data_IF_913946798832
#
_entry.id   IF_913946798832
#
_cell.length_a   1.000
_cell.length_b   1.000
_cell.length_c   1.000
_cell.angle_alpha   90.00
_cell.angle_beta   90.00
_cell.angle_gamma   90.00
#
_symmetry.space_group_name_H-M   'P 1'
#
loop_
_entity.id
_entity.type
_entity.pdbx_description
1 polymer ?
#
# COMPACT_ATOMS: atom_id res chain seq x y z
N UNK A 1 0.44 -1.58 -19.85
CA UNK A 1 0.15 -2.87 -19.37
C UNK A 1 -0.98 -2.63 -18.59
N UNK A 2 -1.92 -3.37 -18.41
CA UNK A 2 -3.42 -3.08 -17.89
C UNK A 2 -3.56 -3.24 -16.22
N UNK A 3 -2.11 -4.69 -16.00
CA UNK A 3 -2.00 -4.94 -14.70
C UNK A 3 -2.22 -3.37 -13.93
N UNK A 4 -0.92 -2.29 -14.47
CA UNK A 4 0.21 -1.31 -14.39
C UNK A 4 -1.17 0.03 -14.29
N UNK A 5 -2.15 0.14 -15.39
CA UNK A 5 -3.15 1.11 -15.40
C UNK A 5 -4.04 0.87 -13.95
N UNK A 6 -4.17 -0.45 -13.93
CA UNK A 6 -5.53 -0.74 -12.79
C UNK A 6 -4.51 -0.09 -11.50
N UNK A 7 -3.37 -0.76 -10.95
CA UNK A 7 -2.86 -0.16 -9.78
C UNK A 7 -2.93 1.72 -10.05
N UNK A 8 -2.91 2.13 -11.27
CA UNK A 8 -2.37 3.49 -11.30
C UNK A 8 -3.85 4.11 -10.77
N UNK A 9 -5.13 3.46 -10.94
CA UNK A 9 -6.38 3.72 -10.64
C UNK A 9 -6.80 3.58 -9.38
N UNK A 10 -6.00 2.55 -8.67
CA UNK A 10 -6.03 2.30 -7.03
C UNK A 10 -5.54 3.55 -6.55
N UNK A 11 -4.15 3.84 -6.86
CA UNK A 11 -3.44 4.93 -6.36
C UNK A 11 -4.11 6.39 -6.43
N UNK A 12 -4.71 6.62 -7.40
CA UNK A 12 -5.43 7.45 -7.56
C UNK A 12 -6.99 7.72 -6.52
N UNK A 13 -7.55 6.49 -6.07
CA UNK A 13 -8.47 6.31 -5.55
C UNK A 13 -7.70 6.11 -4.09
N UNK A 14 -6.95 5.94 -3.81
CA UNK A 14 -6.10 5.81 -2.21
C UNK A 14 -5.71 7.67 -2.02
N UNK A 15 -5.12 8.21 -3.16
CA UNK A 15 -5.49 9.94 -2.96
C UNK A 15 -6.59 10.74 -2.39
N UNK A 16 -7.55 10.16 -3.47
CA UNK A 16 -8.89 10.85 -2.72
C UNK A 16 -9.45 10.55 -1.48
N UNK A 17 -9.66 9.05 -1.26
CA UNK A 17 -10.27 8.46 0.05
C UNK A 17 -9.49 8.14 1.09
N UNK A 18 -8.24 8.71 0.67
CA UNK A 18 -7.56 8.02 1.85
C UNK A 18 -7.26 6.61 2.16
N UNK A 19 -8.26 5.83 1.61
CA UNK A 19 -8.18 4.22 1.85
C UNK A 19 -7.22 3.80 1.11
N UNK A 20 -6.14 3.08 1.49
CA UNK A 20 -4.89 2.46 0.72
C UNK A 20 -5.64 0.48 0.04
N UNK A 21 -5.28 0.44 -1.11
CA UNK A 21 -5.92 -1.44 -1.56
C UNK A 21 -4.88 -2.25 -1.86
N UNK A 22 -4.82 -2.89 -1.55
CA UNK A 22 -3.49 -3.93 -2.38
C UNK A 22 -3.71 -4.54 -3.28
N UNK A 23 -3.13 -5.16 -4.28
CA UNK A 23 -3.37 -5.54 -5.09
C UNK A 23 -3.60 -7.69 -4.74
N UNK A 24 -4.72 -8.37 -5.08
CA UNK A 24 -4.54 -10.00 -4.63
C UNK A 24 -4.62 -10.61 -6.15
N UNK A 25 -5.92 -10.02 -7.01
CA UNK A 25 -5.69 -11.21 -8.08
C UNK A 25 -6.31 -10.56 -9.19
N UNK A 26 -6.42 -11.35 -10.25
CA UNK A 26 -6.85 -10.63 -11.49
C UNK A 26 -7.67 -12.14 -11.79
N UNK A 27 -9.28 -11.94 -12.44
CA UNK A 27 -9.93 -12.69 -12.77
C UNK A 27 -10.27 -12.33 -14.19
N UNK A 28 -10.28 -13.55 -15.17
CA UNK A 28 -11.45 -13.05 -16.45
C UNK A 28 -12.81 -13.17 -16.10
N UNK A 29 -13.34 -12.79 -17.12
CA UNK A 29 -14.47 -12.67 -17.13
C UNK A 29 -15.14 -13.84 -17.79
N UNK A 30 -16.36 -14.50 -17.48
CA UNK A 30 -16.98 -15.81 -17.42
C UNK A 30 -17.26 -15.68 -19.31
N UNK A 31 -17.58 -14.56 -19.58
CA UNK A 31 -18.38 -14.36 -20.54
C UNK A 31 -17.48 -13.70 -22.02
N UNK A 32 -16.24 -13.50 -21.58
CA UNK A 32 -15.20 -12.75 -22.68
C UNK A 32 -13.92 -12.77 -21.68
N UNK A 33 -13.24 -13.85 -22.57
CA UNK A 33 -11.40 -13.04 -22.42
C UNK A 33 -10.85 -12.08 -22.76
N UNK A 34 -11.57 -11.02 -23.02
CA UNK A 34 -10.67 -10.07 -23.18
C UNK A 34 -11.03 -8.59 -21.77
N UNK A 35 -12.24 -9.09 -21.00
CA UNK A 35 -12.60 -8.29 -19.90
C UNK A 35 -11.93 -9.01 -18.82
N UNK A 36 -10.97 -8.23 -18.13
CA UNK A 36 -10.30 -8.87 -16.66
C UNK A 36 -11.05 -7.69 -15.89
N UNK A 37 -10.78 -8.40 -14.32
CA UNK A 37 -11.24 -7.49 -13.15
C UNK A 37 -10.43 -8.10 -12.14
N UNK A 38 -9.75 -6.91 -11.85
CA UNK A 38 -8.20 -6.57 -10.72
C UNK A 38 -9.25 -6.19 -9.80
N UNK A 39 -8.95 -7.60 -8.58
CA UNK A 39 -8.92 -7.07 -7.00
C UNK A 39 -8.41 -6.66 -6.17
N UNK A 40 -8.49 -5.74 -5.23
CA UNK A 40 -7.91 -5.18 -4.34
C UNK A 40 -8.33 -4.96 -2.84
N UNK A 41 -8.07 -5.75 -2.13
CA UNK A 41 -7.79 -5.26 -0.98
C UNK A 41 -7.68 -4.13 0.06
N UNK A 42 -8.57 -3.56 0.64
CA UNK A 42 -7.89 -2.57 2.09
C UNK A 42 -6.24 -3.29 2.71
N UNK A 43 -5.89 -2.52 2.97
CA UNK A 43 -3.96 -2.65 3.76
C UNK A 43 -4.34 -2.45 4.79
N UNK A 44 -5.43 -2.37 5.39
CA UNK A 44 -5.42 -2.46 7.19
C UNK A 44 -6.66 -3.57 7.24
N UNK A 45 -6.73 -4.41 6.32
CA UNK A 45 -7.78 -5.37 5.85
C UNK A 45 -6.77 -6.59 7.02
N UNK A 46 -7.40 -7.53 8.10
CA UNK A 46 -6.69 -7.85 9.04
C UNK A 46 -6.12 -9.48 8.56
N UNK A 47 -6.70 -9.97 7.73
CA UNK A 47 -6.56 -11.21 6.44
C UNK A 47 -5.47 -10.84 5.51
N UNK A 48 -5.12 -9.40 5.39
CA UNK A 48 -4.11 -9.67 4.84
C UNK A 48 -2.93 -8.66 5.29
N UNK A 49 -2.94 -9.35 6.50
CA UNK A 49 -1.82 -9.15 7.58
C UNK A 49 -0.55 -10.15 6.77
N UNK A 50 0.52 -9.54 6.93
CA UNK A 50 1.85 -10.42 6.38
C UNK A 50 2.17 -11.26 7.78
N UNK A 51 2.57 -12.04 7.50
CA UNK A 51 2.72 -13.51 8.40
C UNK A 51 4.13 -12.36 8.84
N UNK A 52 4.31 -12.43 10.39
CA UNK A 52 5.28 -12.01 11.07
C UNK A 52 6.76 -13.22 11.06
N UNK A 53 7.68 -13.13 10.52
CA UNK A 53 8.98 -13.46 10.64
C UNK A 53 9.51 -13.30 11.57
N UNK A 54 10.04 -13.97 12.78
CA UNK A 54 10.30 -13.80 14.15
C UNK A 54 11.38 -14.43 13.77
N UNK A 55 12.84 -13.86 14.25
CA UNK A 55 13.71 -15.00 14.64
C UNK A 55 13.38 -15.71 16.23
N UNK A 56 14.21 -16.79 16.16
CA UNK A 56 13.69 -17.55 16.99
C UNK A 56 14.32 -17.17 18.43
N UNK A 57 15.46 -16.67 18.19
CA UNK A 57 15.82 -15.52 19.92
C UNK A 57 15.22 -14.32 19.63
N UNK A 58 14.59 -13.95 20.85
CA UNK A 58 13.43 -12.98 21.37
C UNK A 58 14.91 -11.85 21.31
N UNK A 59 16.03 -11.77 21.67
CA UNK A 59 16.58 -10.64 21.62
C UNK A 59 17.17 -9.81 20.22
N UNK A 60 17.41 -10.92 19.48
CA UNK A 60 16.99 -10.08 18.02
C UNK A 60 16.04 -9.06 17.48
N UNK A 61 14.91 -9.76 18.31
CA UNK A 61 13.52 -8.72 18.17
C UNK A 61 13.89 -7.65 17.93
N UNK A 62 13.67 -6.57 16.40
CA UNK A 62 13.76 -5.26 16.44
C UNK A 62 12.26 -5.00 16.68
N UNK A 63 12.28 -3.81 17.58
CA UNK A 63 10.67 -3.21 17.94
C UNK A 63 10.12 -2.58 16.61
N UNK A 64 8.85 -2.64 16.09
CA UNK A 64 8.38 -2.80 14.65
C UNK A 64 7.13 -2.07 15.33
N UNK A 65 6.76 -0.51 14.46
CA UNK A 65 5.72 -0.26 15.06
C UNK A 65 4.88 -0.96 13.44
N UNK A 66 3.51 -1.62 14.05
CA UNK A 66 2.45 -2.03 13.10
C UNK A 66 1.67 -1.10 12.73
N UNK A 67 1.08 -1.05 12.00
CA UNK A 67 -0.15 -0.58 11.54
C UNK A 67 -1.54 -0.90 11.82
N UNK A 68 -2.12 -0.80 12.43
CA UNK A 68 -3.98 -0.96 12.48
C UNK A 68 -4.44 -1.26 11.74
N UNK A 69 -4.71 -2.60 12.11
CA UNK A 69 -5.66 -3.63 11.20
C UNK A 69 -6.73 -3.57 11.78
N UNK A 70 -8.23 -4.22 10.67
CA UNK A 70 -9.81 -3.58 11.27
C UNK A 70 -10.50 -5.32 10.14
N UNK A 71 -10.89 -5.18 10.01
CA UNK A 71 -12.08 -6.45 9.81
C UNK A 71 -13.45 -5.88 9.00
N UNK A 72 -12.61 -4.93 8.31
CA UNK A 72 -13.34 -3.99 7.68
C UNK A 72 -13.89 -4.61 6.23
N UNK A 73 -13.41 -5.97 5.44
CA UNK A 73 -13.67 -6.48 4.28
C UNK A 73 -13.57 -5.97 3.00
N UNK A 74 -13.07 -4.37 2.75
CA UNK A 74 -13.19 -3.68 2.20
C UNK A 74 -12.14 -3.83 0.83
N UNK A 75 -13.04 -3.80 -0.41
CA UNK A 75 -12.52 -4.37 -1.59
C UNK A 75 -12.78 -2.93 -2.50
N UNK A 76 -11.68 -3.01 -3.66
CA UNK A 76 -11.57 -2.25 -5.10
C UNK A 76 -11.65 -3.08 -5.87
N UNK A 77 -12.86 -3.16 -7.05
CA UNK A 77 -12.48 -4.08 -8.13
C UNK A 77 -12.36 -2.60 -9.40
N UNK A 78 -11.70 -3.10 -10.46
CA UNK A 78 -11.05 -2.76 -11.35
C UNK A 78 -11.39 -3.60 -12.65
N UNK A 79 -12.30 -3.01 -13.46
CA UNK A 79 -12.71 -3.89 -14.82
C UNK A 79 -12.21 -3.29 -15.99
N UNK A 80 -11.69 -3.85 -16.76
CA UNK A 80 -10.79 -3.44 -17.98
C UNK A 80 -11.15 -4.21 -19.05
N UNK A 81 -11.37 -3.04 -20.25
CA UNK A 81 -11.44 -4.13 -21.19
C UNK A 81 -10.04 -4.20 -22.49
N UNK A 82 -9.89 -5.26 -22.96
CA UNK A 82 -8.80 -5.11 -24.22
C UNK A 82 -9.42 -3.99 -25.26
N UNK A 83 -10.71 -4.06 -25.61
CA UNK A 83 -11.80 -3.35 -26.66
C UNK A 83 -11.36 -2.10 -26.45
N UNK A 84 -11.88 -1.69 -25.07
CA UNK A 84 -11.63 0.01 -24.91
C UNK A 84 -11.00 0.17 -23.40
N UNK A 85 -9.33 0.35 -24.19
CA UNK A 85 -8.75 0.01 -22.97
C UNK A 85 -8.38 2.00 -21.88
N UNK A 86 -8.84 2.78 -22.89
CA UNK A 86 -9.54 3.88 -22.20
C UNK A 86 -10.68 4.29 -21.03
N UNK A 87 -11.65 2.69 -20.71
CA UNK A 87 -12.33 2.97 -20.30
C UNK A 87 -12.37 1.56 -19.17
N UNK A 88 -12.61 2.40 -17.48
CA UNK A 88 -12.73 1.52 -16.63
C UNK A 88 -13.59 1.61 -15.87
N UNK A 89 -14.34 0.26 -15.31
CA UNK A 89 -15.42 0.03 -14.65
C UNK A 89 -14.82 -0.15 -12.60
N UNK A 90 -15.15 0.91 -12.49
CA UNK A 90 -14.44 1.11 -10.60
C UNK A 90 -15.56 1.04 -9.64
N UNK A 91 -15.86 0.09 -8.92
CA UNK A 91 -16.38 -0.38 -7.75
C UNK A 91 -15.67 -0.94 -6.70
N UNK A 92 -15.88 0.33 -5.53
CA UNK A 92 -15.55 0.66 -4.13
C UNK A 92 -16.07 0.47 -3.27
N UNK A 93 -15.71 -0.96 -2.30
CA UNK A 93 -16.90 -1.13 -1.20
C UNK A 93 -16.14 -0.61 0.37
N UNK A 94 -16.77 0.04 1.01
CA UNK A 94 -15.77 0.17 2.39
C UNK A 94 -17.01 0.49 3.25
N UNK A 95 -17.23 -0.45 4.24
CA UNK A 95 -18.45 -0.20 5.22
C UNK A 95 -17.79 0.08 6.48
N UNK A 96 -16.58 -0.11 6.67
CA UNK A 96 -16.51 0.15 8.06
C UNK A 96 -15.13 1.69 8.33
N UNK A 97 -16.25 2.61 8.88
CA UNK A 97 -15.00 3.71 8.84
C UNK A 97 -14.07 3.54 9.54
N UNK A 98 -12.71 3.00 9.65
CA UNK A 98 -11.48 3.70 10.21
C UNK A 98 -10.63 4.56 9.94
N UNK A 99 -9.70 4.69 10.88
CA UNK A 99 -8.99 5.71 10.55
C UNK A 99 -7.87 5.37 9.01
N UNK A 100 -7.85 6.38 8.31
CA UNK A 100 -6.98 6.56 6.91
C UNK A 100 -5.85 5.63 6.98
N UNK A 101 -5.24 4.95 5.50
CA UNK A 101 -3.63 4.51 5.75
C UNK A 101 -2.62 6.16 5.89
N UNK A 102 -1.75 5.55 6.92
CA UNK A 102 -0.93 6.25 6.81
C UNK A 102 0.21 6.23 6.44
N UNK A 103 0.71 6.48 5.31
CA UNK A 103 2.14 6.61 4.71
C UNK A 103 3.22 6.50 5.19
N UNK A 104 3.49 5.51 5.49
CA UNK A 104 5.13 5.47 6.56
C UNK A 104 6.39 5.61 5.49
N UNK A 105 6.54 5.68 4.28
CA UNK A 105 7.78 5.90 3.20
C UNK A 105 8.48 6.55 3.74
N UNK A 106 9.56 6.37 3.86
CA UNK A 106 10.75 7.78 3.79
C UNK A 106 10.41 8.78 3.02
N UNK A 107 10.33 9.82 2.82
CA UNK A 107 9.97 10.82 2.26
C UNK A 107 11.43 11.16 1.23
N UNK A 108 11.34 12.21 -0.05
CA UNK A 108 12.83 12.09 -0.74
C UNK A 108 13.73 12.64 -0.37
N UNK A 109 13.00 13.83 0.58
CA UNK A 109 14.10 14.45 1.68
C UNK A 109 14.72 14.06 2.82
N UNK A 110 13.83 12.43 3.18
CA UNK A 110 14.39 12.59 4.39
C UNK A 110 15.67 10.62 3.34
N UNK A 111 15.04 10.40 2.51
CA UNK A 111 15.91 9.61 1.41
C UNK A 111 17.27 10.51 0.93
N UNK A 112 17.16 11.53 0.53
CA UNK A 112 18.32 12.07 0.51
C UNK A 112 19.68 12.58 1.50
N UNK A 113 19.07 12.97 2.95
CA UNK A 113 19.78 12.54 3.63
C UNK A 113 20.58 11.37 4.01
N UNK A 114 19.98 10.31 3.87
CA UNK A 114 19.82 9.01 4.20
C UNK A 114 21.37 8.71 3.28
N UNK A 115 21.05 8.92 1.85
CA UNK A 115 22.15 8.68 0.87
C UNK A 115 23.45 9.21 1.32
N UNK A 116 23.14 11.04 1.90
CA UNK A 116 24.41 11.70 1.56
C UNK A 116 25.06 11.20 2.76
N UNK A 117 24.72 10.50 3.74
CA UNK A 117 25.22 10.41 5.16
C UNK A 117 25.54 8.54 5.25
N UNK A 118 25.56 8.13 3.94
CA UNK A 118 25.26 6.66 4.02
C UNK A 118 26.84 5.90 4.77
N UNK A 119 27.73 6.63 4.89
CA UNK A 119 28.83 5.81 6.11
C UNK A 119 29.38 6.11 7.48
N UNK A 120 27.98 6.94 7.78
CA UNK A 120 27.73 7.34 9.05
C UNK A 120 27.27 6.06 10.01
N UNK A 121 27.45 6.13 11.41
CA UNK A 121 26.62 5.02 11.81
C UNK A 121 25.17 5.59 11.64
N UNK A 122 24.49 4.31 11.42
CA UNK A 122 22.55 4.46 11.39
C UNK A 122 22.30 5.15 12.55
N UNK A 123 22.58 5.22 14.02
CA UNK A 123 22.09 5.87 14.71
C UNK A 123 22.28 7.74 14.93
N UNK A 124 23.73 8.28 14.18
CA UNK A 124 23.73 9.56 13.70
C UNK A 124 23.23 9.78 12.10
N UNK A 125 22.56 8.90 11.48
CA UNK A 125 21.69 8.92 10.28
C UNK A 125 20.25 9.49 10.58
N UNK A 126 19.96 8.46 11.72
CA UNK A 126 18.75 8.44 12.44
C UNK A 126 18.75 10.01 12.96
N UNK A 127 19.12 10.53 13.85
CA UNK A 127 19.09 11.76 14.90
C UNK A 127 19.10 12.54 13.22
N UNK A 128 20.04 12.90 12.21
CA UNK A 128 20.13 13.76 11.49
C UNK A 128 17.94 13.64 10.73
N UNK A 129 18.04 12.61 10.44
CA UNK A 129 16.30 12.12 9.48
C UNK A 129 15.36 12.59 10.37
N UNK A 130 15.48 12.33 12.17
CA UNK A 130 14.70 12.74 12.74
C UNK A 130 14.62 14.26 12.68
N UNK A 131 15.84 14.91 13.26
CA UNK A 131 15.94 16.49 13.46
C UNK A 131 14.67 17.02 12.15
N UNK A 132 15.05 16.65 11.59
CA UNK A 132 14.62 16.91 9.69
C UNK A 132 12.63 17.45 9.95
N UNK A 133 12.34 15.90 10.18
CA UNK A 133 11.03 15.73 10.16
C UNK A 133 10.36 15.91 11.27
N UNK A 134 10.83 17.12 12.41
CA UNK A 134 10.34 17.56 13.11
C UNK A 134 10.19 19.32 13.34
N UNK A 135 10.95 19.63 12.12
CA UNK A 135 11.28 21.21 12.01
C UNK A 135 10.52 21.42 11.07
N UNK A 136 9.69 20.90 9.66
CA UNK A 136 8.77 21.34 8.99
C UNK A 136 7.15 20.82 9.71
#
# INVERSE_FOLDING_TARGET
>A
DISTTAKLIADEVWKVTGYCFVYKKCEKSRTSDHIKMFTFYCAQFHREEAKQRLDPDVKKWRARLSMDCFDCNSYLHITTSDHFPSLAGIIITHHLLHWGYLDISITEDVEAIIKERVNMPASKVWISAYIYSKLL
#
